data_IF_004697527772
#
_entry.id   IF_004697527772
#
_cell.length_a   1.000
_cell.length_b   1.000
_cell.length_c   1.000
_cell.angle_alpha   90.00
_cell.angle_beta   90.00
_cell.angle_gamma   90.00
#
_symmetry.space_group_name_H-M   'P 1'
#
loop_
_entity.id
_entity.type
_entity.pdbx_description
1 polymer ?
#
# COMPACT_ATOMS: atom_id res chain seq x y z
N UNK A 1 0.74 -27.12 2.71
CA UNK A 1 0.03 -25.63 3.83
C UNK A 1 0.73 -24.41 2.16
N UNK A 2 1.24 -24.44 1.39
CA UNK A 2 2.35 -23.70 1.12
C UNK A 2 1.52 -23.31 -0.39
N UNK A 3 0.04 -23.29 -0.53
CA UNK A 3 -0.49 -22.53 -1.70
C UNK A 3 -2.11 -22.80 -1.40
N UNK A 4 -2.40 -22.45 -0.47
CA UNK A 4 -3.92 -21.72 -0.11
C UNK A 4 -3.58 -20.48 0.05
N UNK A 5 -4.93 -20.04 -0.40
CA UNK A 5 -5.46 -18.24 -0.20
C UNK A 5 -6.42 -18.30 1.22
N UNK A 6 -5.52 -17.47 2.14
CA UNK A 6 -6.25 -17.10 3.72
C UNK A 6 -6.59 -15.45 3.85
N UNK A 7 -7.26 -15.55 4.44
CA UNK A 7 -7.64 -14.37 4.77
C UNK A 7 -7.93 -14.00 6.06
N UNK A 8 -7.67 -13.39 6.96
CA UNK A 8 -7.06 -12.70 8.33
C UNK A 8 -8.19 -11.40 8.70
N UNK A 9 -8.71 -11.52 10.05
CA UNK A 9 -8.65 -10.48 10.78
C UNK A 9 -7.62 -9.74 11.55
N UNK A 10 -7.50 -8.38 11.76
CA UNK A 10 -6.01 -8.31 12.51
C UNK A 10 -6.38 -8.00 13.88
N UNK A 11 -7.36 -7.54 13.99
CA UNK A 11 -7.70 -7.10 15.79
C UNK A 11 -9.06 -7.72 16.39
N UNK A 12 -9.50 -8.78 16.71
CA UNK A 12 -8.33 -9.83 16.99
C UNK A 12 -7.98 -10.52 15.45
N UNK A 13 -6.69 -11.12 16.04
CA UNK A 13 -6.23 -11.62 14.87
C UNK A 13 -6.85 -13.28 14.77
N UNK A 14 -7.60 -13.02 13.55
CA UNK A 14 -8.43 -14.39 13.54
C UNK A 14 -8.94 -15.14 11.98
N UNK A 15 -8.27 -16.09 11.33
CA UNK A 15 -8.85 -16.82 10.10
C UNK A 15 -9.94 -16.56 9.77
N UNK A 16 -10.45 -15.90 8.58
CA UNK A 16 -11.61 -15.50 8.11
C UNK A 16 -12.37 -16.27 7.33
N UNK A 17 -11.39 -16.86 6.18
CA UNK A 17 -11.74 -17.63 4.97
C UNK A 17 -10.42 -18.28 5.03
N UNK A 18 -10.62 -19.66 4.32
CA UNK A 18 -9.60 -20.08 3.23
C UNK A 18 -9.93 -21.18 2.30
N UNK A 19 -9.51 -20.80 1.53
CA UNK A 19 -9.49 -21.13 0.31
C UNK A 19 -8.64 -21.81 -0.46
N UNK A 20 -8.66 -23.08 -0.87
CA UNK A 20 -7.66 -24.70 -1.51
C UNK A 20 -7.25 -24.36 -2.71
N UNK A 21 -6.16 -24.55 -2.53
CA UNK A 21 -5.06 -24.73 -3.88
C UNK A 21 -5.99 -25.47 -5.32
N UNK A 22 -6.81 -26.09 -4.93
CA UNK A 22 -7.38 -26.64 -6.21
C UNK A 22 -8.69 -25.77 -6.63
N UNK A 23 -9.09 -25.26 -5.63
CA UNK A 23 -10.11 -24.02 -6.13
C UNK A 23 -9.21 -22.79 -7.06
N UNK A 24 -8.31 -21.86 -6.09
CA UNK A 24 -7.82 -20.69 -6.34
C UNK A 24 -6.49 -20.89 -7.47
N UNK A 25 -5.44 -21.85 -7.47
CA UNK A 25 -4.25 -22.47 -7.96
C UNK A 25 -3.44 -21.94 -6.79
N UNK A 26 -2.03 -21.65 -6.99
CA UNK A 26 -1.19 -20.51 -6.48
C UNK A 26 -1.33 -18.84 -7.46
N UNK A 27 -1.44 -17.90 -6.26
CA UNK A 27 -1.75 -16.81 -6.63
C UNK A 27 -0.47 -16.07 -5.81
N UNK A 28 -0.27 -14.69 -7.41
CA UNK A 28 1.06 -13.92 -7.23
C UNK A 28 0.05 -12.99 -6.39
N UNK A 29 -0.88 -12.19 -6.80
CA UNK A 29 -1.61 -10.97 -6.93
C UNK A 29 -3.09 -11.16 -5.83
N UNK A 30 -3.60 -11.03 -4.74
CA UNK A 30 -5.04 -10.42 -3.83
C UNK A 30 -4.92 -9.47 -3.53
N UNK A 31 -6.21 -8.95 -4.34
CA UNK A 31 -6.94 -7.70 -3.82
C UNK A 31 -8.31 -7.52 -3.37
N UNK A 32 -8.24 -7.22 -1.94
CA UNK A 32 -9.98 -7.63 -1.44
C UNK A 32 -10.98 -6.08 -1.71
N UNK A 33 -11.84 -6.36 -1.87
CA UNK A 33 -12.90 -5.21 -1.98
C UNK A 33 -13.33 -4.90 -0.38
N UNK A 34 -12.51 -3.97 -0.03
CA UNK A 34 -12.75 -3.61 1.87
C UNK A 34 -13.25 -5.34 2.93
N UNK A 35 -14.13 -5.06 3.07
CA UNK A 35 -14.71 -6.34 3.94
C UNK A 35 -16.33 -6.73 3.25
N UNK A 36 -15.94 -6.76 1.87
CA UNK A 36 -17.12 -7.19 0.74
C UNK A 36 -16.81 -8.72 1.08
N UNK A 37 -17.87 -9.11 0.07
CA UNK A 37 -17.11 -11.22 -0.11
C UNK A 37 -16.63 -10.89 -1.67
N UNK A 38 -16.06 -9.42 -2.02
CA UNK A 38 -15.64 -9.59 -3.42
C UNK A 38 -13.77 -9.67 -3.44
N UNK A 39 -13.33 -10.46 -4.04
CA UNK A 39 -11.36 -10.03 -3.88
C UNK A 39 -11.28 -10.36 -5.89
N UNK A 40 -10.47 -10.00 -6.06
CA UNK A 40 -9.48 -10.00 -7.23
C UNK A 40 -8.55 -11.29 -6.94
N UNK A 41 -8.30 -11.87 -8.11
CA UNK A 41 -6.94 -12.66 -8.00
C UNK A 41 -5.97 -12.52 -9.25
N UNK A 42 -4.75 -12.47 -9.05
CA UNK A 42 -3.95 -12.93 -10.26
C UNK A 42 -3.20 -14.37 -9.96
N UNK A 43 -3.17 -15.62 -11.15
CA UNK A 43 -2.42 -16.33 -10.69
C UNK A 43 -0.98 -16.42 -11.09
N UNK A 44 -0.41 -17.19 -10.70
CA UNK A 44 1.50 -17.40 -10.39
C UNK A 44 2.04 -18.03 -9.57
N UNK A 45 3.01 -18.19 -9.40
CA UNK A 45 4.17 -18.89 -8.48
C UNK A 45 4.78 -20.41 -8.92
N UNK A 46 4.20 -21.66 -8.06
CA UNK A 46 4.60 -22.67 -8.39
C UNK A 46 3.66 -23.64 -9.01
N UNK A 47 2.10 -23.54 -8.64
CA UNK A 47 1.28 -23.84 -9.35
C UNK A 47 0.12 -23.34 -9.68
N UNK A 48 0.32 -22.27 -10.62
CA UNK A 48 -0.71 -21.49 -11.37
C UNK A 48 -1.66 -22.14 -12.03
N UNK A 49 -3.08 -21.78 -11.98
CA UNK A 49 -4.56 -22.89 -12.24
C UNK A 49 -4.92 -21.80 -13.72
N UNK A 50 -4.85 -20.34 -13.71
CA UNK A 50 -5.18 -19.72 -14.56
C UNK A 50 -3.57 -18.57 -15.09
N UNK A 51 -3.72 -18.03 -16.06
CA UNK A 51 -2.50 -17.58 -16.47
C UNK A 51 -2.48 -15.90 -15.78
N UNK A 52 -1.50 -15.49 -15.83
CA UNK A 52 -0.62 -14.18 -15.35
C UNK A 52 -0.82 -13.18 -15.67
N UNK A 53 -1.41 -12.96 -17.11
CA UNK A 53 -2.13 -11.75 -17.88
C UNK A 53 -3.59 -11.80 -17.72
N UNK A 54 -4.34 -12.37 -16.44
CA UNK A 54 -6.22 -12.44 -16.47
C UNK A 54 -6.19 -12.26 -14.99
N UNK A 55 -6.74 -11.06 -14.86
CA UNK A 55 -7.77 -11.06 -13.23
C UNK A 55 -8.98 -11.36 -13.41
N UNK A 56 -9.28 -11.86 -12.34
CA UNK A 56 -10.39 -12.78 -11.69
C UNK A 56 -10.91 -12.25 -10.55
N UNK A 57 -12.11 -11.73 -10.82
CA UNK A 57 -13.35 -11.60 -9.80
C UNK A 57 -13.66 -12.66 -9.12
N UNK A 58 -13.52 -13.24 -7.87
CA UNK A 58 -14.34 -13.89 -7.12
C UNK A 58 -15.42 -13.68 -6.50
N UNK A 59 -16.96 -13.90 -6.38
CA UNK A 59 -17.49 -14.05 -4.60
C UNK A 59 -17.78 -14.62 -4.33
N UNK A 60 -17.61 -14.50 -3.05
CA UNK A 60 -17.27 -15.90 -1.73
C UNK A 60 -18.84 -16.00 -1.47
N UNK A 61 -19.88 -15.15 -1.87
CA UNK A 61 -20.98 -15.62 -1.12
C UNK A 61 -21.20 -16.88 -2.36
N UNK A 62 -21.46 -16.18 -3.71
CA UNK A 62 -21.43 -17.17 -4.76
C UNK A 62 -21.06 -18.80 -4.88
N UNK A 63 -19.30 -18.37 -4.30
CA UNK A 63 -18.95 -19.29 -4.42
C UNK A 63 -18.42 -19.59 -5.90
N UNK A 64 -17.76 -18.51 -6.87
CA UNK A 64 -17.29 -18.50 -8.60
C UNK A 64 -16.87 -17.32 -8.72
N UNK A 65 -16.02 -17.42 -9.60
CA UNK A 65 -15.64 -16.37 -10.91
C UNK A 65 -16.57 -15.96 -11.22
N UNK A 66 -16.91 -14.24 -10.95
CA UNK A 66 -17.72 -13.53 -11.63
C UNK A 66 -17.48 -12.18 -12.73
N UNK A 67 -16.24 -12.86 -13.17
CA UNK A 67 -15.92 -11.97 -14.33
C UNK A 67 -14.35 -12.27 -14.26
N UNK A 68 -13.62 -12.42 -15.70
CA UNK A 68 -12.38 -12.53 -15.97
C UNK A 68 -12.15 -11.08 -17.25
N UNK A 69 -10.78 -10.79 -16.91
CA UNK A 69 -10.42 -9.72 -17.65
C UNK A 69 -8.88 -9.76 -17.75
N UNK A 70 -8.78 -10.06 -19.35
CA UNK A 70 -7.51 -10.53 -20.15
C UNK A 70 -6.66 -9.34 -20.87
N UNK A 71 -5.51 -9.79 -20.74
CA UNK A 71 -4.35 -8.46 -20.85
C UNK A 71 -3.16 -9.05 -22.13
N UNK A 72 -3.12 -8.58 -22.36
CA UNK A 72 -1.86 -8.74 -23.58
C UNK A 72 -0.10 -8.58 -22.63
N UNK A 73 -0.17 -8.30 -22.00
CA UNK A 73 1.11 -8.32 -20.89
C UNK A 73 0.34 -9.02 -19.50
N UNK A 74 2.12 -9.68 -18.61
CA UNK A 74 1.08 -9.95 -16.97
C UNK A 74 0.87 -8.99 -16.10
N UNK A 75 -0.34 -9.09 -15.87
CA UNK A 75 -0.68 -7.98 -14.83
C UNK A 75 0.33 -7.88 -13.61
N UNK A 76 0.48 -6.84 -13.04
CA UNK A 76 1.19 -6.14 -11.77
C UNK A 76 1.14 -6.13 -10.85
N UNK A 77 -0.29 -4.90 -10.95
CA UNK A 77 -1.01 -5.02 -9.27
C UNK A 77 -2.10 -4.84 -10.32
N UNK A 78 -3.15 -5.15 -8.86
CA UNK A 78 -4.97 -5.00 -8.92
C UNK A 78 -5.37 -4.26 -8.17
N UNK A 79 -5.86 -2.93 -8.01
CA UNK A 79 -6.56 -1.81 -6.94
C UNK A 79 -8.20 -2.28 -7.01
N UNK A 80 -9.13 -2.44 -5.69
CA UNK A 80 -10.50 -2.45 -6.31
C UNK A 80 -11.05 -1.03 -5.78
N UNK A 81 -11.71 -0.42 -6.09
CA UNK A 81 -13.17 0.20 -5.47
C UNK A 81 -14.42 -0.33 -5.68
N UNK A 82 -15.03 0.36 -4.96
CA UNK A 82 -16.38 0.19 -5.49
C UNK A 82 -17.06 -0.08 -6.46
N UNK A 83 -16.80 1.21 -6.66
CA UNK A 83 -17.17 1.88 -8.31
C UNK A 83 -16.13 2.11 -9.94
N UNK A 84 -15.02 1.05 -9.13
CA UNK A 84 -13.81 0.94 -10.32
C UNK A 84 -12.62 -0.17 -10.18
N UNK A 85 -12.47 -0.52 -10.95
CA UNK A 85 -11.22 -2.02 -11.39
C UNK A 85 -10.33 -1.26 -12.01
N UNK A 86 -9.19 -0.98 -10.93
CA UNK A 86 -7.45 -0.51 -11.97
C UNK A 86 -6.51 -1.50 -12.01
N UNK A 87 -6.02 -1.84 -12.86
CA UNK A 87 -5.05 -2.88 -13.58
C UNK A 87 -4.16 -2.05 -14.13
N UNK A 88 -3.00 -2.69 -13.32
CA UNK A 88 -1.46 -2.15 -14.31
C UNK A 88 -1.12 -3.69 -14.32
N UNK A 89 -0.76 -3.50 -15.94
CA UNK A 89 0.46 -4.20 -16.31
C UNK A 89 1.51 -4.03 -16.16
N UNK A 90 2.61 -4.82 -17.30
CA UNK A 90 4.41 -4.10 -17.07
C UNK A 90 4.05 -2.79 -17.78
N UNK A 91 4.05 -2.17 -18.93
CA UNK A 91 3.49 -0.65 -19.04
C UNK A 91 2.20 0.21 -19.38
N UNK A 92 0.87 -0.28 -18.86
CA UNK A 92 -0.23 0.18 -18.83
C UNK A 92 -0.80 0.04 -17.23
N UNK A 93 -1.55 1.21 -17.33
CA UNK A 93 -2.60 1.45 -16.42
C UNK A 93 -3.87 1.53 -16.84
N UNK A 94 -4.92 0.49 -16.82
CA UNK A 94 -6.64 0.10 -17.24
C UNK A 94 -6.89 0.65 -16.03
N UNK A 95 -8.46 1.28 -16.26
CA UNK A 95 -9.36 1.68 -15.55
C UNK A 95 -10.67 0.88 -16.25
N UNK A 96 -11.63 0.35 -15.23
CA UNK A 96 -12.38 -0.35 -15.92
C UNK A 96 -13.93 0.16 -14.70
N UNK A 97 -15.32 0.44 -15.27
CA UNK A 97 -16.00 0.32 -14.32
C UNK A 97 -16.37 -0.72 -13.48
N UNK A 98 -17.23 -0.63 -12.30
CA UNK A 98 -17.49 -1.49 -11.82
C UNK A 98 -18.73 -1.23 -10.70
N UNK A 99 -19.71 -2.11 -10.31
CA UNK A 99 -19.50 -3.59 -10.22
C UNK A 99 -20.51 -3.74 -11.82
N UNK A 100 -21.79 -3.13 -12.13
CA UNK A 100 -22.63 -3.81 -13.18
C UNK A 100 -22.08 -2.62 -14.90
N UNK A 101 -21.98 -3.99 -15.56
CA UNK A 101 -21.81 -3.70 -17.24
C UNK A 101 -20.16 -3.38 -16.98
N UNK A 102 -19.33 -4.02 -16.34
CA UNK A 102 -17.96 -3.70 -16.86
C UNK A 102 -17.37 -3.61 -18.04
N UNK A 103 -16.60 -2.27 -17.92
CA UNK A 103 -16.22 -2.01 -19.62
C UNK A 103 -14.71 -1.06 -18.91
N UNK A 104 -13.81 -0.88 -20.09
CA UNK A 104 -12.88 -0.15 -20.08
C UNK A 104 -13.32 1.14 -20.26
N UNK A 105 -12.97 2.03 -19.47
CA UNK A 105 -13.07 3.38 -19.35
C UNK A 105 -12.53 3.95 -20.22
N UNK A 106 -10.82 4.03 -19.61
CA UNK A 106 -9.69 4.45 -20.32
C UNK A 106 -8.27 3.00 -19.76
N UNK A 107 -7.44 3.48 -20.93
CA UNK A 107 -6.10 3.12 -20.66
C UNK A 107 -4.86 4.13 -20.92
N UNK A 108 -3.76 3.99 -19.62
CA UNK A 108 -2.71 4.82 -19.73
C UNK A 108 -1.60 4.25 -19.87
N UNK A 109 -0.61 4.93 -20.65
CA UNK A 109 0.71 4.35 -20.88
C UNK A 109 1.24 4.61 -19.70
N UNK A 110 2.50 3.51 -19.52
CA UNK A 110 3.71 3.93 -18.60
C UNK A 110 4.71 3.47 -18.68
N UNK A 111 5.79 4.02 -18.18
CA UNK A 111 6.93 3.13 -18.58
C UNK A 111 7.01 1.19 -18.12
N UNK A 112 7.98 0.40 -17.99
CA UNK A 112 7.90 -0.47 -17.31
C UNK A 112 7.74 -0.03 -15.87
N UNK A 113 7.01 -0.71 -15.36
CA UNK A 113 7.02 -0.68 -13.89
C UNK A 113 7.49 -2.10 -12.98
N UNK A 114 8.62 -2.18 -12.94
CA UNK A 114 9.09 -3.39 -12.31
C UNK A 114 8.87 -3.80 -10.73
N UNK A 115 8.15 -2.49 -10.15
CA UNK A 115 7.93 -2.89 -9.05
C UNK A 115 6.33 -2.86 -8.37
N UNK A 116 5.75 -3.16 -9.73
CA UNK A 116 3.93 -3.50 -9.47
C UNK A 116 3.39 -1.74 -8.64
N UNK A 117 3.70 -0.92 -8.72
CA UNK A 117 3.02 0.28 -8.13
C UNK A 117 2.20 0.48 -8.56
N UNK A 118 1.21 0.68 -8.25
CA UNK A 118 -0.18 1.36 -8.43
C UNK A 118 -1.01 1.75 -7.45
N UNK A 119 -1.65 2.92 -7.08
CA UNK A 119 -2.26 2.68 -5.78
C UNK A 119 -3.50 3.82 -5.93
N UNK A 120 -4.81 3.84 -5.14
CA UNK A 120 -5.76 4.41 -5.53
C UNK A 120 -6.30 4.93 -4.37
N UNK A 121 -6.72 6.06 -4.35
CA UNK A 121 -7.57 6.53 -2.85
C UNK A 121 -9.30 5.60 -2.71
N UNK A 122 -9.00 5.03 -1.70
CA UNK A 122 -9.72 3.56 -1.27
C UNK A 122 -11.16 3.98 -1.16
N UNK A 123 -11.53 5.00 -0.91
CA UNK A 123 -13.09 5.49 0.15
C UNK A 123 -13.60 6.47 -1.30
N UNK A 124 -15.08 6.08 -1.90
CA UNK A 124 -15.99 6.32 -2.60
C UNK A 124 -16.19 7.85 -2.35
N UNK A 125 -16.34 8.35 -0.65
CA UNK A 125 -16.54 9.57 -0.14
C UNK A 125 -15.27 10.67 0.17
N UNK A 126 -14.25 9.88 -0.56
CA UNK A 126 -12.68 10.35 -0.52
C UNK A 126 -13.62 12.05 -1.38
N UNK A 127 -12.25 13.41 -0.60
CA UNK A 127 -12.24 14.34 -0.90
C UNK A 127 -12.02 14.24 -2.63
N UNK A 128 -10.68 13.30 -3.00
CA UNK A 128 -10.25 13.20 -4.08
C UNK A 128 -9.88 11.62 -4.81
N UNK A 129 -10.67 11.40 -5.50
CA UNK A 129 -10.37 9.64 -6.08
C UNK A 129 -9.41 10.19 -7.18
N UNK A 130 -8.38 9.93 -6.15
CA UNK A 130 -6.91 9.87 -6.76
C UNK A 130 -6.01 8.40 -6.89
N UNK A 131 -5.88 8.54 -8.32
CA UNK A 131 -4.74 6.97 -8.81
C UNK A 131 -3.22 7.45 -9.19
N UNK A 132 -2.46 6.94 -8.50
CA UNK A 132 -1.37 7.04 -9.27
C UNK A 132 -0.62 5.95 -8.67
N UNK A 133 0.47 6.57 -9.73
CA UNK A 133 1.47 5.66 -10.54
C UNK A 133 2.88 5.77 -11.16
N UNK A 134 3.52 5.31 -11.13
CA UNK A 134 5.30 5.59 -11.84
C UNK A 134 5.05 6.60 -12.93
N UNK A 135 5.38 7.74 -13.16
CA UNK A 135 5.36 8.37 -14.65
C UNK A 135 6.55 7.74 -15.46
N UNK A 136 6.43 8.48 -16.77
CA UNK A 136 7.56 8.14 -17.58
C UNK A 136 8.99 8.49 -17.65
N UNK A 137 8.87 9.71 -16.58
CA UNK A 137 10.35 10.45 -16.58
C UNK A 137 10.74 9.90 -15.12
N UNK A 138 12.31 9.24 -15.03
CA UNK A 138 13.04 8.77 -13.96
C UNK A 138 12.24 9.45 -12.43
N UNK A 139 11.91 8.80 -11.83
CA UNK A 139 11.64 9.40 -10.31
C UNK A 139 10.39 9.98 -10.44
N UNK A 140 9.82 10.25 -11.23
CA UNK A 140 8.00 10.96 -11.63
C UNK A 140 7.35 10.31 -11.03
N UNK A 141 6.05 10.84 -10.67
CA UNK A 141 5.06 10.19 -10.30
C UNK A 141 3.85 10.57 -11.43
N UNK A 142 2.43 9.90 -11.80
CA UNK A 142 1.50 10.81 -12.61
C UNK A 142 0.22 10.52 -11.42
N UNK A 143 -0.45 11.55 -11.21
CA UNK A 143 -1.78 11.72 -10.65
C UNK A 143 -3.01 11.65 -11.59
N UNK A 144 -3.88 10.89 -11.48
CA UNK A 144 -5.25 10.84 -11.94
C UNK A 144 -6.30 10.82 -11.22
N UNK A 145 -6.82 11.86 -11.60
CA UNK A 145 -8.30 11.98 -11.10
C UNK A 145 -9.13 11.15 -11.85
N UNK A 146 -9.99 10.30 -10.56
CA UNK A 146 -10.67 9.60 -10.98
C UNK A 146 -12.87 9.38 -10.91
N UNK A 147 -12.72 10.91 -10.71
CA UNK A 147 -14.20 10.97 -10.62
C UNK A 147 -14.90 11.15 -11.25
N UNK A 148 -14.66 11.70 -12.57
CA UNK A 148 -15.12 12.33 -14.00
C UNK A 148 -14.21 11.25 -15.12
N UNK A 149 -14.85 10.01 -15.05
CA UNK A 149 -13.97 9.24 -16.33
C UNK A 149 -15.06 8.88 -17.77
N UNK A 150 -16.11 9.75 -17.99
CA UNK A 150 -16.71 9.71 -19.40
C UNK A 150 -16.03 10.05 -20.47
N UNK A 151 -16.57 9.32 -21.79
CA UNK A 151 -16.01 10.02 -23.04
C UNK A 151 -16.37 11.06 -23.35
N UNK A 152 -14.74 11.68 -23.13
CA UNK A 152 -15.03 13.22 -23.92
C UNK A 152 -14.35 14.50 -22.89
N UNK A 153 -14.16 13.70 -21.42
CA UNK A 153 -13.61 14.25 -20.44
C UNK A 153 -12.01 14.33 -20.57
N UNK A 154 -11.16 14.89 -20.16
CA UNK A 154 -9.86 14.72 -20.41
C UNK A 154 -9.34 14.58 -19.12
N UNK A 155 -9.15 12.93 -18.62
CA UNK A 155 -8.42 12.76 -17.16
C UNK A 155 -6.62 12.52 -17.55
N UNK A 156 -6.19 13.74 -18.17
CA UNK A 156 -5.06 13.90 -18.28
C UNK A 156 -4.23 13.79 -17.39
N UNK A 157 -3.23 12.54 -17.03
CA UNK A 157 -2.48 12.58 -15.91
C UNK A 157 -1.31 14.04 -15.48
N UNK A 158 -1.64 14.42 -14.56
CA UNK A 158 -0.54 15.52 -13.98
C UNK A 158 0.90 14.65 -13.14
N UNK A 159 1.94 15.66 -13.71
CA UNK A 159 3.42 14.57 -13.32
C UNK A 159 3.64 15.14 -12.04
N UNK A 160 4.16 15.11 -10.87
CA UNK A 160 5.33 15.65 -10.04
C UNK A 160 6.36 15.05 -9.80
N UNK A 161 7.53 15.57 -10.16
CA UNK A 161 9.28 14.93 -10.29
C UNK A 161 9.60 14.58 -8.68
N UNK A 162 9.09 13.80 -8.58
CA UNK A 162 9.28 13.51 -6.69
C UNK A 162 10.67 12.36 -6.31
N UNK A 163 11.71 12.28 -7.26
CA UNK A 163 12.75 11.46 -6.89
C UNK A 163 13.54 11.90 -8.19
N UNK A 164 14.88 11.64 -7.66
CA UNK A 164 16.09 11.83 -8.57
C UNK A 164 16.08 9.84 -9.55
N UNK A 165 15.85 9.41 -8.89
CA UNK A 165 15.97 7.48 -9.49
C UNK A 165 14.58 7.22 -8.99
N UNK A 166 14.53 5.98 -9.92
CA UNK A 166 13.04 5.49 -9.98
C UNK A 166 12.30 5.32 -8.55
N UNK A 167 11.42 5.23 -8.53
CA UNK A 167 10.22 5.13 -7.22
C UNK A 167 10.02 3.23 -7.15
N UNK A 168 10.36 3.16 -5.63
CA UNK A 168 10.59 2.09 -5.37
C UNK A 168 9.08 1.44 -4.29
N UNK A 169 8.43 2.61 -3.87
CA UNK A 169 7.02 2.85 -3.12
C UNK A 169 7.05 4.07 -3.24
N UNK A 170 4.90 3.61 -2.90
CA UNK A 170 3.99 4.75 -3.06
C UNK A 170 2.99 4.06 -2.47
N UNK A 171 2.44 5.47 -1.76
CA UNK A 171 0.88 5.07 -1.17
C UNK A 171 -0.02 6.89 -1.27
N UNK A 172 -1.07 6.18 -1.58
CA UNK A 172 -2.17 7.65 -1.16
C UNK A 172 -2.37 7.39 0.09
N UNK A 173 -2.98 8.62 0.45
CA UNK A 173 -3.51 8.76 1.40
C UNK A 173 -5.48 8.52 1.35
N UNK A 174 -6.39 8.11 2.73
CA UNK A 174 -7.78 7.56 2.07
C UNK A 174 -8.91 8.81 1.90
N UNK A 175 -8.09 10.15 1.78
CA UNK A 175 -8.96 11.52 1.41
C UNK A 175 -8.08 12.02 -0.32
N UNK A 176 -7.29 11.26 -0.74
CA UNK A 176 -6.70 11.39 -2.31
C UNK A 176 -5.80 12.60 -2.05
N UNK A 177 -5.40 13.15 -0.85
CA UNK A 177 -4.96 14.92 -0.72
C UNK A 177 -3.80 14.73 -0.41
N UNK A 178 -3.04 13.62 -0.14
CA UNK A 178 -2.10 13.29 -0.03
C UNK A 178 -0.98 12.11 -0.65
N UNK A 179 0.14 11.95 -1.40
CA UNK A 179 0.97 10.87 -1.54
C UNK A 179 2.35 11.08 -1.08
N UNK A 180 2.40 10.06 -0.61
CA UNK A 180 4.06 9.37 -0.16
C UNK A 180 4.66 9.22 -1.46
N UNK A 181 5.64 9.28 -1.18
CA UNK A 181 7.11 7.99 -2.14
C UNK A 181 8.41 8.14 -1.78
N UNK A 182 8.61 6.81 -1.70
CA UNK A 182 10.21 6.82 -1.82
C UNK A 182 10.68 6.01 -2.86
N UNK A 183 11.64 6.33 -3.68
CA UNK A 183 12.76 6.10 -4.45
C UNK A 183 13.66 4.73 -4.00
N UNK A 184 14.35 4.00 -4.97
CA UNK A 184 15.29 3.26 -4.83
C UNK A 184 16.53 2.97 -3.73
N UNK A 185 16.25 4.69 -3.14
CA UNK A 185 17.46 4.91 -2.52
C UNK A 185 17.09 4.34 -1.20
N UNK A 186 15.94 4.80 -0.45
CA UNK A 186 14.77 4.66 0.20
C UNK A 186 15.30 5.22 1.81
N UNK A 187 16.22 6.34 1.25
CA UNK A 187 16.67 6.67 2.54
C UNK A 187 15.44 8.06 3.00
N UNK A 188 14.79 8.35 2.38
CA UNK A 188 13.99 9.59 2.42
C UNK A 188 12.28 9.15 1.83
N UNK A 189 11.84 9.57 2.51
CA UNK A 189 10.07 9.26 1.90
C UNK A 189 9.57 10.71 1.75
N UNK A 190 8.82 11.08 0.93
CA UNK A 190 8.44 12.45 0.45
C UNK A 190 6.93 12.67 0.63
N UNK A 191 6.30 13.22 0.82
CA UNK A 191 4.84 13.04 1.47
C UNK A 191 4.12 14.65 0.72
N UNK A 192 3.78 14.37 -0.25
CA UNK A 192 3.37 15.57 -1.01
C UNK A 192 1.72 15.60 -1.18
N UNK A 193 1.48 17.36 -0.90
CA UNK A 193 -0.13 17.91 -1.47
C UNK A 193 -0.35 17.44 -2.75
N UNK A 194 -1.86 16.39 -3.21
CA UNK A 194 -2.28 16.71 -4.53
C UNK A 194 -2.70 17.70 -5.13
N UNK A 195 -3.37 18.66 -4.30
CA UNK A 195 -4.18 19.63 -5.01
C UNK A 195 -3.29 20.71 -6.06
N UNK A 196 -2.46 21.59 -4.45
CA UNK A 196 -1.25 22.30 -4.77
C UNK A 196 0.11 22.31 -5.06
N UNK A 197 0.48 20.96 -5.15
CA UNK A 197 1.39 20.16 -5.90
C UNK A 197 2.76 20.42 -5.27
N UNK A 198 3.12 20.36 -4.26
CA UNK A 198 4.26 20.85 -3.35
C UNK A 198 4.35 19.54 -2.47
N UNK A 199 5.87 19.68 -2.61
CA UNK A 199 6.39 19.05 -1.50
C UNK A 199 6.03 19.30 0.17
N UNK A 200 5.73 18.83 1.03
CA UNK A 200 5.35 19.36 2.35
C UNK A 200 6.33 18.72 3.34
N UNK A 201 6.53 17.59 3.11
CA UNK A 201 7.53 17.09 4.11
C UNK A 201 8.61 15.84 3.38
N UNK A 202 9.74 15.67 3.98
CA UNK A 202 11.08 15.15 3.66
C UNK A 202 10.93 14.07 5.36
N UNK A 203 10.98 12.97 5.18
CA UNK A 203 10.84 11.99 6.03
C UNK A 203 12.33 11.43 6.22
N UNK A 204 13.06 11.30 7.13
CA UNK A 204 14.38 10.56 7.04
C UNK A 204 14.40 9.33 7.99
N UNK A 205 14.17 7.93 6.78
CA UNK A 205 13.99 6.65 7.51
C UNK A 205 15.48 6.19 7.99
N UNK A 206 16.50 6.58 7.24
CA UNK A 206 17.66 6.69 7.81
C UNK A 206 18.79 7.42 7.02
N UNK A 207 19.90 6.90 7.22
CA UNK A 207 21.18 7.20 6.51
C UNK A 207 21.67 6.35 5.70
N UNK A 208 21.62 5.19 6.08
CA UNK A 208 21.96 3.73 4.52
C UNK A 208 20.46 3.76 4.21
N UNK A 209 21.19 3.17 2.63
CA UNK A 209 20.12 2.90 1.82
C UNK A 209 19.67 1.33 2.56
N UNK A 210 17.85 1.38 1.60
CA UNK A 210 17.19 0.67 2.02
C UNK A 210 16.11 0.19 1.01
N UNK A 211 15.63 -1.54 0.79
CA UNK A 211 14.97 -1.53 -0.12
C UNK A 211 13.30 -1.52 1.02
N UNK A 212 12.25 -0.42 1.03
CA UNK A 212 11.27 -0.08 1.42
C UNK A 212 10.22 -1.04 0.68
N UNK A 213 9.65 -2.00 1.96
CA UNK A 213 8.56 -3.12 1.39
C UNK A 213 7.44 -2.49 1.11
N UNK A 214 7.05 -1.74 2.35
CA UNK A 214 5.21 -0.88 1.89
C UNK A 214 5.53 0.62 2.97
N UNK A 215 4.70 1.43 2.46
CA UNK A 215 4.44 3.12 3.19
C UNK A 215 2.80 2.70 3.26
N UNK A 216 2.36 3.52 4.12
CA UNK A 216 0.72 3.62 4.88
C UNK A 216 0.79 4.86 5.69
N UNK A 217 -0.20 5.21 5.37
CA UNK A 217 -1.13 6.25 6.18
C UNK A 217 -1.59 5.95 7.15
N UNK A 218 -2.02 6.18 8.52
CA UNK A 218 -2.78 5.99 9.06
C UNK A 218 -4.09 6.83 8.93
N UNK A 219 -5.34 6.34 9.16
CA UNK A 219 -6.83 6.35 8.63
C UNK A 219 -7.32 7.94 8.61
N UNK A 220 -6.78 8.80 10.17
CA UNK A 220 -6.57 9.82 9.48
C UNK A 220 -5.78 10.94 9.46
N UNK A 221 -4.60 10.29 8.27
CA UNK A 221 -3.67 10.74 8.10
C UNK A 221 -2.60 11.62 9.12
N UNK A 222 -2.92 11.53 10.17
CA UNK A 222 -1.91 11.62 11.51
C UNK A 222 -0.68 11.37 11.51
N UNK A 223 -0.18 10.10 10.76
CA UNK A 223 1.13 9.23 11.00
C UNK A 223 1.22 8.61 10.15
N UNK A 224 2.71 8.49 9.27
CA UNK A 224 2.84 7.38 8.25
C UNK A 224 3.78 6.50 8.70
N UNK A 225 3.51 5.69 8.40
CA UNK A 225 4.45 4.10 8.34
C UNK A 225 5.34 3.87 7.49
N UNK A 226 6.64 3.27 7.37
CA UNK A 226 7.05 2.36 6.66
C UNK A 226 8.08 0.66 7.30
N UNK A 227 7.74 0.03 6.40
CA UNK A 227 9.18 -0.96 6.84
C UNK A 227 9.87 -1.20 5.57
N UNK A 228 11.15 -1.89 5.97
CA UNK A 228 12.16 -2.45 5.07
C UNK A 228 13.03 -2.84 5.41
N UNK A 229 14.16 -3.53 4.34
CA UNK A 229 15.26 -4.54 4.56
C UNK A 229 16.02 -4.75 5.90
N UNK A 230 15.74 -3.22 6.83
CA UNK A 230 16.16 -2.77 7.98
C UNK A 230 15.97 -4.06 9.40
N UNK A 231 14.63 -4.33 9.17
CA UNK A 231 14.70 -4.86 9.71
C UNK A 231 13.84 -4.17 10.57
N UNK A 232 13.81 -2.70 10.64
CA UNK A 232 13.06 -1.99 11.20
C UNK A 232 11.49 -1.33 10.99
N UNK A 233 10.75 -0.75 11.44
CA UNK A 233 9.47 -0.33 10.95
C UNK A 233 9.44 1.36 11.82
N UNK A 234 9.13 2.27 10.78
CA UNK A 234 9.80 3.37 11.30
C UNK A 234 8.11 3.98 11.45
N UNK A 235 7.80 5.13 12.38
CA UNK A 235 6.52 5.54 12.52
C UNK A 235 6.63 7.02 12.57
N UNK A 236 6.04 7.75 11.43
CA UNK A 236 5.90 9.42 11.36
C UNK A 236 4.90 9.98 12.06
N UNK A 237 5.15 11.68 12.33
CA UNK A 237 3.72 12.07 12.77
C UNK A 237 3.65 13.34 11.40
N UNK A 238 2.75 13.06 10.78
CA UNK A 238 2.47 14.09 9.84
C UNK A 238 1.65 15.68 10.03
N UNK A 239 1.07 15.24 11.37
CA UNK A 239 -0.16 16.81 11.41
C UNK A 239 0.71 17.16 12.67
N UNK A 240 1.22 16.66 13.08
CA UNK A 240 2.02 17.49 14.43
C UNK A 240 3.75 16.67 14.16
N UNK A 241 4.05 17.78 13.85
CA UNK A 241 5.37 17.39 13.02
C UNK A 241 6.92 17.62 14.21
N UNK A 242 6.10 18.51 15.42
CA UNK A 242 7.24 18.54 16.69
C UNK A 242 7.21 16.90 17.05
N UNK A 243 6.54 16.29 17.03
CA UNK A 243 6.79 14.85 17.49
C UNK A 243 7.92 14.14 16.93
N UNK A 244 8.14 14.53 15.53
CA UNK A 244 9.02 14.18 15.37
C UNK A 244 10.50 14.45 15.73
N UNK A 245 11.70 13.26 15.22
CA UNK A 245 13.09 14.01 15.98
C UNK A 245 13.06 14.61 14.92
N UNK A 246 14.38 15.51 15.50
CA UNK A 246 15.00 16.46 14.06
C UNK A 246 16.28 16.01 14.57
N UNK A 247 17.50 16.50 13.88
CA UNK A 247 18.72 16.05 13.58
C UNK A 247 19.30 17.76 14.52
N UNK A 248 20.35 17.12 15.44
CA UNK A 248 21.09 17.75 16.87
C UNK A 248 21.38 19.07 15.91
N UNK A 249 21.84 19.12 14.21
CA UNK A 249 22.88 19.91 13.71
C UNK A 249 21.40 21.43 13.54
N UNK A 250 20.23 20.95 13.41
CA UNK A 250 19.29 22.03 13.14
C UNK A 250 19.31 23.05 13.94
N UNK A 251 20.07 22.67 15.31
CA UNK A 251 19.66 23.72 16.60
C UNK A 251 21.11 24.87 15.95
N UNK A 252 22.06 24.36 14.96
CA UNK A 252 23.38 25.33 15.40
C UNK A 252 23.45 26.18 13.52
N UNK A 253 21.83 26.29 13.06
CA UNK A 253 22.15 27.23 11.89
C UNK A 253 23.17 26.74 10.43
N UNK A 254 23.18 25.65 10.37
CA UNK A 254 23.98 25.36 9.11
C UNK A 254 22.54 25.24 7.97
N UNK A 255 22.56 25.69 7.08
CA UNK A 255 21.70 25.18 5.78
C UNK A 255 21.84 24.37 5.08
N UNK A 256 21.44 23.16 4.95
CA UNK A 256 21.64 22.03 3.91
C UNK A 256 19.55 21.01 4.53
N UNK A 257 19.54 20.37 3.10
CA UNK A 257 18.66 19.43 3.06
C UNK A 257 18.82 18.62 4.38
N UNK A 258 19.81 18.13 4.62
CA UNK A 258 19.60 17.11 5.75
C UNK A 258 19.67 17.55 6.92
N UNK A 259 19.54 18.88 7.23
CA UNK A 259 19.86 19.37 8.27
C UNK A 259 17.87 19.57 8.85
N UNK A 260 17.56 20.17 7.94
CA UNK A 260 15.58 20.06 8.02
C UNK A 260 15.29 18.53 8.26
N UNK A 261 15.31 17.68 7.53
CA UNK A 261 14.49 16.35 7.40
C UNK A 261 14.37 15.90 8.75
N UNK A 262 12.94 15.16 8.65
CA UNK A 262 12.23 14.68 9.80
C UNK A 262 12.32 13.57 10.18
N UNK A 263 13.13 12.83 11.67
CA UNK A 263 13.38 11.81 11.80
C UNK A 263 11.82 10.66 12.26
N UNK A 264 11.86 9.66 12.42
CA UNK A 264 10.97 8.68 13.08
C UNK A 264 10.79 9.17 14.77
N UNK A 265 9.51 9.61 14.79
CA UNK A 265 8.91 9.61 16.04
C UNK A 265 9.02 8.42 16.66
N UNK A 266 8.78 7.21 16.57
CA UNK A 266 9.26 5.68 17.08
C UNK A 266 9.60 4.96 16.18
N UNK A 267 10.26 3.51 16.74
CA UNK A 267 10.49 2.69 16.05
C UNK A 267 10.65 1.71 16.35
N UNK A 268 10.60 0.51 15.96
CA UNK A 268 10.46 -1.06 16.55
C UNK A 268 11.20 -1.99 15.30
N UNK A 269 11.41 -2.69 15.91
CA UNK A 269 12.02 -4.39 15.08
C UNK A 269 11.18 -5.23 14.31
N UNK A 270 11.39 -6.19 13.62
CA UNK A 270 10.83 -7.15 12.72
C UNK A 270 12.00 -7.82 12.39
N UNK A 271 11.94 -9.19 12.22
CA UNK A 271 12.87 -9.98 11.43
C UNK A 271 13.17 -9.37 10.38
N UNK A 272 15.03 -9.07 10.43
CA UNK A 272 15.44 -8.86 9.75
C UNK A 272 15.56 -9.30 8.36
N UNK A 273 15.80 -8.95 7.44
CA UNK A 273 16.12 -9.16 5.87
C UNK A 273 14.48 -9.97 5.69
N UNK A 274 13.37 -9.83 6.54
CA UNK A 274 11.79 -10.52 5.74
C UNK A 274 11.53 -8.92 5.69
N UNK A 275 11.01 -9.74 4.43
CA UNK A 275 9.52 -8.77 3.74
C UNK A 275 8.65 -8.38 4.61
N UNK A 276 7.74 -7.55 5.04
CA UNK A 276 7.33 -6.53 6.30
C UNK A 276 5.96 -6.02 5.26
N UNK A 277 4.55 -6.28 5.72
CA UNK A 277 4.02 -5.15 5.25
C UNK A 277 3.41 -4.27 7.10
N UNK A 278 3.03 -3.12 6.98
CA UNK A 278 3.32 -2.18 8.53
C UNK A 278 1.87 -1.37 8.02
N UNK A 279 0.83 -1.35 8.99
CA UNK A 279 -0.80 -0.92 8.92
C UNK A 279 -0.91 -0.23 10.37
N UNK A 280 -1.61 0.84 10.38
CA UNK A 280 -2.50 1.85 11.78
C UNK A 280 -3.34 0.71 11.99
N UNK A 281 -3.58 0.88 13.22
CA UNK A 281 -5.27 -0.15 13.61
C UNK A 281 -5.97 1.41 13.33
N UNK A 282 -7.75 0.81 13.78
CA UNK A 282 -8.20 2.01 13.98
C UNK A 282 -8.30 2.38 15.76
N UNK A 283 -7.28 3.87 16.14
CA UNK A 283 -7.42 4.08 17.53
C UNK A 283 -9.10 3.67 18.27
N UNK A 284 -9.05 3.19 19.45
CA UNK A 284 -9.60 3.40 20.16
C UNK A 284 -9.41 3.73 21.62
N UNK A 285 -10.27 3.93 22.44
CA UNK A 285 -10.25 4.49 23.76
C UNK A 285 -9.22 3.87 24.92
N UNK A 286 -8.86 2.41 24.45
CA UNK A 286 -8.66 1.77 25.45
C UNK A 286 -6.98 1.40 25.27
N UNK A 287 -6.50 1.07 23.81
CA UNK A 287 -5.00 0.83 23.12
C UNK A 287 -4.51 1.82 22.91
N UNK A 288 -5.15 2.98 22.60
CA UNK A 288 -4.27 4.35 21.87
C UNK A 288 -4.06 3.98 20.25
N UNK A 289 -2.72 4.42 20.01
CA UNK A 289 -2.14 4.60 18.78
C UNK A 289 -1.07 3.21 18.04
N UNK A 290 -1.83 2.42 17.52
CA UNK A 290 -1.29 1.06 17.24
C UNK A 290 -1.16 1.00 15.89
N UNK A 291 -0.16 -0.17 15.93
CA UNK A 291 0.26 -0.46 14.61
C UNK A 291 0.38 -2.24 14.84
N UNK A 292 0.33 -2.46 13.58
CA UNK A 292 0.16 -4.13 13.05
C UNK A 292 1.24 -3.89 11.91
N UNK A 293 2.47 -5.39 11.95
CA UNK A 293 3.16 -5.42 10.78
C UNK A 293 3.29 -7.22 11.01
N UNK A 294 2.97 -7.83 9.29
CA UNK A 294 2.58 -9.01 9.07
C UNK A 294 4.03 -9.37 7.75
N UNK A 295 4.33 -10.35 8.29
CA UNK A 295 6.07 -10.82 8.04
C UNK A 295 5.41 -12.27 7.14
N UNK A 296 6.61 -12.09 5.76
CA UNK A 296 6.57 -13.21 5.11
C UNK A 296 7.00 -14.14 5.83
N UNK A 297 7.63 -14.71 6.63
CA UNK A 297 8.15 -15.81 7.72
C UNK A 297 6.74 -16.00 8.80
N UNK A 298 5.68 -15.54 8.68
CA UNK A 298 4.65 -16.04 9.23
C UNK A 298 4.13 -15.16 10.33
N UNK A 299 5.24 -14.77 10.43
CA UNK A 299 4.79 -13.83 12.16
C UNK A 299 3.68 -12.47 11.58
N UNK A 300 3.15 -12.12 12.70
CA UNK A 300 2.36 -11.09 13.03
C UNK A 300 2.72 -10.49 14.49
N UNK A 301 3.22 -8.78 14.23
CA UNK A 301 3.29 -8.28 15.38
C UNK A 301 2.01 -6.97 15.90
N UNK A 302 1.73 -6.67 16.88
CA UNK A 302 1.04 -5.24 17.08
C UNK A 302 1.56 -5.03 18.16
N UNK A 303 2.05 -3.40 18.23
CA UNK A 303 2.79 -2.56 18.52
C UNK A 303 2.04 -1.46 19.11
N UNK A 304 2.05 -0.54 20.23
CA UNK A 304 1.27 0.24 20.74
C UNK A 304 2.66 1.56 20.68
N UNK A 305 1.94 2.63 20.36
CA UNK A 305 2.97 3.80 20.26
C UNK A 305 2.28 5.05 21.13
N UNK A 306 3.40 6.23 21.65
CA UNK A 306 2.37 7.16 21.95
C UNK A 306 3.30 8.75 21.13
N UNK A 307 2.82 10.03 21.85
CA UNK A 307 3.10 10.94 21.46
C UNK A 307 4.84 11.10 21.66
N UNK A 308 5.65 10.79 23.02
CA UNK A 308 6.74 10.26 23.76
C UNK A 308 7.30 10.00 22.69
N UNK A 309 7.33 9.11 21.72
CA UNK A 309 7.95 8.32 20.56
C UNK A 309 8.28 6.71 21.48
N UNK A 310 7.75 6.46 22.64
CA UNK A 310 7.71 4.75 23.34
C UNK A 310 7.03 4.36 22.19
N UNK A 311 7.50 3.21 22.40
CA UNK A 311 6.94 2.03 21.87
C UNK A 311 6.82 0.83 21.71
N UNK A 312 5.68 -0.15 22.39
CA UNK A 312 6.04 -1.49 23.09
C UNK A 312 5.00 -2.52 22.35
N UNK A 313 5.60 -4.02 22.51
CA UNK A 313 5.31 -5.09 21.66
C UNK A 313 4.05 -4.71 22.74
N UNK A 314 2.85 -5.33 22.01
CA UNK A 314 1.31 -5.51 22.63
C UNK A 314 0.97 -7.04 22.40
N UNK A 315 1.23 -7.74 21.15
CA UNK A 315 1.07 -9.07 20.77
C UNK A 315 2.30 -9.19 19.73
N UNK A 316 2.11 -10.41 20.14
CA UNK A 316 3.10 -11.10 18.89
C UNK A 316 2.27 -12.68 18.39
N UNK A 317 2.08 -12.82 17.39
CA UNK A 317 1.93 -14.43 16.73
C UNK A 317 2.49 -14.88 15.75
N UNK A 318 2.22 -16.27 14.68
CA UNK A 318 2.44 -16.62 13.84
C UNK A 318 1.13 -17.40 13.03
N UNK A 319 0.73 -16.42 12.40
CA UNK A 319 -1.02 -16.39 11.38
C UNK A 319 -1.33 -17.65 10.89
N UNK A 320 -0.32 -18.14 10.54
CA UNK A 320 -0.06 -19.56 9.41
C UNK A 320 -0.83 -20.46 10.75
N UNK A 321 -0.36 -20.86 12.01
CA UNK A 321 -0.52 -21.29 12.89
C UNK A 321 -2.14 -21.18 14.00
N UNK A 322 -2.73 -20.13 13.40
CA UNK A 322 -3.75 -19.61 14.00
C UNK A 322 -4.84 -20.46 13.00
N UNK A 323 -5.67 -21.60 13.99
CA UNK A 323 -6.70 -22.12 13.77
C UNK A 323 -8.04 -21.47 14.31
N UNK A 324 -8.89 -21.70 13.09
CA UNK A 324 -10.21 -21.32 13.51
C UNK A 324 -10.95 -21.89 14.62
N UNK A 325 -11.19 -21.26 15.30
CA UNK A 325 -11.94 -21.64 16.65
C UNK A 325 -13.27 -22.40 16.91
N UNK A 326 -13.48 -22.54 15.28
CA UNK A 326 -15.17 -22.42 14.98
C UNK A 326 -15.10 -24.11 14.60
N UNK A 327 -14.11 -24.91 14.85
CA UNK A 327 -14.17 -26.20 14.10
C UNK A 327 -13.74 -27.42 15.86
N UNK A 328 -14.07 -26.93 17.01
CA UNK A 328 -14.93 -27.41 18.09
C UNK A 328 -16.07 -27.67 18.08
#
# INVERSE_FOLDING_TARGET
MENSLRFYNVDPLVEKAHFDVDVMGSVAVCEMLHRSNIFAIVAGGSRPKYADNAVLIYDDIKKQFILELIFTSTVKAVRLRRDKIIVATQNQVNVFSFPEATKRLFTLETRNNPFSLCEVSPIITAEKHLLIFPGHKMGSVQLVDLANTEAGMSSAPVTLNAHQTEIACLAVNQQGTLVATASVKGTLIRVWDTIKRNLLVELRRGTDPATLYCINFSRDSEFLCCSSDKGTIHIFALKDTHLNRRSTFSRMGFLGNYVESQWALATFTVPPECACICAFGSRNSVIGNYLTSICVDGTFHKYVFNADGNCNRESYDVYLDVIDDDQF
#
